data_IF_660198836786
#
_entry.id   IF_660198836786
#
_cell.length_a   1.000
_cell.length_b   1.000
_cell.length_c   1.000
_cell.angle_alpha   90.00
_cell.angle_beta   90.00
_cell.angle_gamma   90.00
#
_symmetry.space_group_name_H-M   'P 1'
#
loop_
_entity.id
_entity.type
_entity.pdbx_description
1 polymer ?
#
# COMPACT_ATOMS: atom_id res chain seq x y z
N UNK A 1 4.64 -10.49 -21.47
CA UNK A 1 4.98 -9.03 -22.47
C UNK A 1 4.39 -7.68 -21.81
N UNK A 2 3.72 -7.25 -20.81
CA UNK A 2 3.83 -5.93 -20.64
C UNK A 2 5.05 -5.16 -19.98
N UNK A 3 5.92 -5.95 -19.28
CA UNK A 3 7.16 -5.44 -18.71
C UNK A 3 8.32 -5.07 -19.86
N UNK A 4 8.23 -5.67 -20.76
CA UNK A 4 9.24 -5.19 -21.69
C UNK A 4 8.78 -3.91 -22.77
N UNK A 5 7.30 -3.94 -22.95
CA UNK A 5 7.04 -2.94 -23.27
C UNK A 5 7.41 -1.14 -22.58
N UNK A 6 7.53 -1.16 -20.80
CA UNK A 6 7.45 -0.47 -19.64
C UNK A 6 9.35 -0.43 -20.51
N UNK A 7 9.60 -1.56 -20.17
CA UNK A 7 11.25 -1.43 -20.25
C UNK A 7 12.24 -0.25 -21.56
N UNK A 8 11.28 -0.86 -22.78
CA UNK A 8 11.53 -0.17 -24.07
C UNK A 8 11.48 1.16 -23.91
N UNK A 9 9.70 1.48 -23.38
CA UNK A 9 9.33 3.06 -23.29
C UNK A 9 10.44 3.76 -22.54
N UNK A 10 11.15 3.72 -21.84
CA UNK A 10 12.36 3.87 -20.79
C UNK A 10 13.66 4.64 -21.58
N UNK A 11 13.76 3.97 -22.58
CA UNK A 11 14.80 3.98 -23.05
C UNK A 11 14.99 4.83 -24.67
N UNK A 12 13.54 4.74 -24.91
CA UNK A 12 13.53 6.17 -26.04
C UNK A 12 13.93 7.34 -26.21
N UNK A 13 14.69 8.15 -26.68
CA UNK A 13 15.27 9.04 -26.72
C UNK A 13 13.83 9.88 -26.31
N UNK A 14 13.88 11.48 -25.27
CA UNK A 14 12.75 12.29 -25.35
C UNK A 14 12.20 12.52 -26.35
N UNK A 15 12.65 12.84 -27.51
CA UNK A 15 12.61 13.70 -29.40
C UNK A 15 11.64 12.47 -29.64
N UNK A 16 12.12 11.50 -29.42
CA UNK A 16 11.10 10.33 -29.96
C UNK A 16 10.07 10.09 -29.47
N UNK A 17 10.32 10.26 -28.34
CA UNK A 17 8.65 10.37 -27.18
C UNK A 17 8.11 11.48 -27.74
N UNK A 18 8.20 11.98 -27.73
CA UNK A 18 7.69 13.55 -28.19
C UNK A 18 6.97 13.53 -29.49
N UNK A 19 7.86 13.60 -30.47
CA UNK A 19 7.19 12.76 -31.73
C UNK A 19 6.40 11.71 -31.93
N UNK A 20 6.26 10.33 -30.92
CA UNK A 20 5.37 9.84 -30.77
C UNK A 20 3.91 9.97 -30.40
N UNK A 21 4.03 10.87 -28.92
CA UNK A 21 3.13 11.44 -28.54
C UNK A 21 2.38 12.72 -29.84
N UNK A 22 3.31 13.57 -30.52
CA UNK A 22 2.75 14.08 -31.62
C UNK A 22 1.93 13.25 -32.94
N UNK A 23 2.64 12.21 -33.05
CA UNK A 23 1.73 11.20 -34.06
C UNK A 23 0.54 10.63 -33.73
N UNK A 24 0.65 9.99 -32.61
CA UNK A 24 -0.93 9.50 -31.86
C UNK A 24 -1.71 10.73 -31.35
N UNK A 25 -1.84 11.94 -31.09
CA UNK A 25 -2.08 13.16 -31.13
C UNK A 25 -2.88 13.82 -32.55
N UNK A 26 -2.08 13.45 -33.62
CA UNK A 26 -2.65 13.52 -35.25
C UNK A 26 -3.35 12.10 -35.70
N UNK A 27 -3.09 10.87 -34.90
CA UNK A 27 -3.96 10.44 -35.27
C UNK A 27 -5.38 9.86 -34.45
N UNK A 28 -5.60 10.43 -33.45
CA UNK A 28 -6.81 10.75 -32.75
C UNK A 28 -7.42 11.68 -33.95
N UNK A 29 -8.86 11.00 -34.15
CA UNK A 29 -9.82 11.63 -35.37
C UNK A 29 -10.51 12.28 -34.71
N UNK A 30 -10.97 13.45 -35.31
CA UNK A 30 -11.95 14.31 -34.59
C UNK A 30 -13.17 14.49 -33.85
N UNK A 31 -13.07 13.35 -33.80
CA UNK A 31 -14.65 12.23 -34.08
C UNK A 31 -15.73 12.50 -32.57
N UNK A 32 -14.85 13.17 -31.75
CA UNK A 32 -16.01 13.60 -30.51
C UNK A 32 -16.71 14.84 -30.94
N UNK A 33 -17.73 14.96 -31.28
CA UNK A 33 -18.37 16.12 -31.48
C UNK A 33 -18.57 17.60 -30.61
N UNK A 34 -18.36 16.88 -29.85
CA UNK A 34 -18.20 18.36 -28.52
C UNK A 34 -17.20 18.46 -27.50
N UNK A 35 -15.90 17.99 -27.83
CA UNK A 35 -14.78 18.21 -27.02
C UNK A 35 -13.57 18.94 -27.90
N UNK A 36 -13.13 19.74 -27.18
CA UNK A 36 -11.96 20.04 -27.93
C UNK A 36 -10.69 19.05 -27.67
N UNK A 37 -9.87 18.68 -28.50
CA UNK A 37 -8.59 17.93 -28.48
C UNK A 37 -7.53 17.87 -27.46
N UNK A 38 -7.90 19.09 -27.06
CA UNK A 38 -7.19 19.71 -25.04
C UNK A 38 -7.91 19.13 -24.12
N UNK A 39 -8.96 19.23 -24.26
CA UNK A 39 -9.94 18.66 -23.85
C UNK A 39 -9.47 16.79 -23.08
N UNK A 40 -10.07 16.73 -24.46
CA UNK A 40 -9.48 15.04 -24.96
C UNK A 40 -8.14 14.72 -24.00
N UNK A 41 -7.30 15.22 -24.54
CA UNK A 41 -5.80 14.71 -23.96
C UNK A 41 -6.07 15.13 -22.42
N UNK A 42 -6.18 16.06 -21.70
CA UNK A 42 -6.05 16.20 -20.39
C UNK A 42 -6.44 14.47 -19.60
N UNK A 43 -7.00 13.92 -20.22
CA UNK A 43 -7.60 12.61 -19.66
C UNK A 43 -6.64 11.05 -20.46
N UNK A 44 -6.43 10.56 -19.54
CA UNK A 44 -6.05 9.57 -20.05
C UNK A 44 -7.16 8.40 -20.92
N UNK A 45 -7.39 7.72 -22.13
CA UNK A 45 -8.32 7.19 -22.99
C UNK A 45 -9.60 6.33 -22.03
N UNK A 46 -8.55 5.47 -21.02
CA UNK A 46 -9.16 4.37 -19.94
C UNK A 46 -9.71 5.55 -19.16
N UNK A 47 -9.39 6.69 -18.68
CA UNK A 47 -10.34 7.53 -17.72
C UNK A 47 -11.65 7.59 -18.36
N UNK A 48 -11.72 7.91 -19.83
CA UNK A 48 -12.95 8.63 -20.85
C UNK A 48 -13.34 7.83 -20.57
N UNK A 49 -12.91 6.55 -21.14
CA UNK A 49 -13.70 5.71 -20.74
C UNK A 49 -14.86 5.24 -20.01
N UNK A 50 -13.77 4.97 -18.61
CA UNK A 50 -15.02 5.19 -17.35
C UNK A 50 -15.95 6.95 -17.38
N UNK A 51 -15.41 7.85 -17.74
CA UNK A 51 -16.27 8.96 -17.51
C UNK A 51 -17.33 8.70 -18.91
N UNK A 52 -17.33 8.04 -19.67
CA UNK A 52 -18.02 7.82 -20.81
C UNK A 52 -19.75 7.27 -20.76
N UNK A 53 -19.09 6.10 -19.25
CA UNK A 53 -19.96 4.89 -18.63
C UNK A 53 -21.11 5.37 -17.78
N UNK A 54 -20.39 6.51 -17.01
CA UNK A 54 -21.06 6.98 -15.93
C UNK A 54 -21.96 8.59 -16.56
N UNK A 55 -21.46 9.09 -17.87
CA UNK A 55 -22.10 9.86 -18.18
C UNK A 55 -23.14 9.34 -18.95
N UNK A 56 -23.26 8.37 -19.92
CA UNK A 56 -24.39 7.59 -20.55
C UNK A 56 -25.22 7.39 -19.18
N UNK A 57 -25.30 7.24 -18.35
CA UNK A 57 -26.39 6.83 -17.50
C UNK A 57 -27.15 8.06 -16.67
N UNK A 58 -26.17 9.14 -16.82
CA UNK A 58 -26.44 10.56 -16.10
C UNK A 58 -26.88 11.66 -16.75
N UNK A 59 -26.97 11.22 -18.46
CA UNK A 59 -27.18 12.50 -19.41
C UNK A 59 -28.55 12.54 -19.53
N UNK A 60 -29.73 11.18 -19.20
CA UNK A 60 -30.90 11.12 -19.69
C UNK A 60 -31.57 12.04 -18.35
N UNK A 61 -30.83 12.39 -17.23
CA UNK A 61 -31.40 12.88 -15.96
C UNK A 61 -31.00 14.43 -16.20
N UNK A 62 -29.84 14.59 -16.64
CA UNK A 62 -29.10 15.94 -16.84
C UNK A 62 -29.96 16.62 -17.85
N UNK A 63 -29.69 15.95 -19.07
CA UNK A 63 -30.28 16.56 -20.21
C UNK A 63 -32.32 16.96 -20.81
N UNK A 64 -32.16 17.64 -21.40
CA UNK A 64 -34.35 17.42 -21.86
C UNK A 64 -34.25 17.00 -23.44
N UNK A 65 -34.84 16.79 -23.68
CA UNK A 65 -34.93 15.85 -25.18
C UNK A 65 -34.64 16.28 -25.89
N UNK A 66 -33.92 17.65 -25.90
CA UNK A 66 -33.35 18.79 -27.16
C UNK A 66 -31.83 18.83 -26.76
N UNK A 67 -31.65 17.93 -25.41
CA UNK A 67 -30.09 17.53 -25.25
C UNK A 67 -29.26 18.99 -24.47
N UNK A 68 -30.37 20.01 -24.13
CA UNK A 68 -30.05 21.06 -23.51
C UNK A 68 -29.83 20.54 -21.83
N UNK A 69 -28.53 21.55 -20.91
CA UNK A 69 -29.02 21.35 -19.72
C UNK A 69 -30.16 21.45 -19.11
N UNK A 70 -30.95 20.93 -18.34
CA UNK A 70 -31.63 21.03 -17.32
C UNK A 70 -31.26 22.16 -16.36
N UNK A 71 -32.34 22.96 -16.08
CA UNK A 71 -32.39 23.96 -14.89
C UNK A 71 -31.24 23.58 -13.64
N UNK A 72 -30.22 24.15 -13.48
CA UNK A 72 -29.12 23.74 -12.31
C UNK A 72 -29.62 23.38 -11.25
N UNK A 73 -30.64 23.53 -10.78
CA UNK A 73 -31.14 22.97 -9.62
C UNK A 73 -31.48 21.40 -9.85
N UNK A 74 -32.24 21.57 -10.90
CA UNK A 74 -32.63 20.18 -11.16
C UNK A 74 -31.26 19.17 -11.45
N UNK A 75 -30.53 19.60 -12.01
CA UNK A 75 -29.70 19.00 -12.58
C UNK A 75 -28.66 18.55 -10.63
N UNK A 76 -28.50 19.66 -10.49
CA UNK A 76 -27.70 19.40 -8.93
C UNK A 76 -28.73 18.44 -8.30
N UNK A 77 -30.13 18.31 -7.44
CA UNK A 77 -30.77 17.28 -7.29
C UNK A 77 -30.63 15.84 -7.93
N UNK A 78 -30.59 15.80 -9.27
CA UNK A 78 -30.84 14.47 -9.99
C UNK A 78 -29.65 13.75 -9.76
N UNK A 79 -28.23 14.43 -9.99
CA UNK A 79 -26.74 14.08 -9.53
C UNK A 79 -26.57 13.55 -8.14
N UNK A 80 -27.36 14.58 -6.93
CA UNK A 80 -27.19 13.77 -5.85
C UNK A 80 -27.64 12.35 -5.33
N UNK A 81 -29.48 12.17 -6.17
CA UNK A 81 -29.96 11.55 -5.94
C UNK A 81 -28.95 10.02 -6.06
N UNK A 82 -28.47 10.22 -7.93
CA UNK A 82 -27.71 8.79 -8.51
C UNK A 82 -26.59 8.69 -7.25
N UNK A 83 -25.88 9.45 -7.02
CA UNK A 83 -24.96 9.49 -5.81
C UNK A 83 -25.64 8.79 -4.22
N UNK A 84 -26.11 9.01 -4.05
CA UNK A 84 -27.23 8.12 -3.19
C UNK A 84 -26.87 6.26 -3.94
N UNK A 85 -27.88 6.54 -5.04
CA UNK A 85 -28.02 5.40 -5.35
C UNK A 85 -26.95 4.19 -5.01
N UNK A 86 -26.04 5.21 -6.03
CA UNK A 86 -24.72 4.14 -6.52
C UNK A 86 -24.43 4.08 -4.73
N UNK A 87 -24.00 4.79 -4.10
CA UNK A 87 -23.64 4.26 -2.40
C UNK A 87 -25.04 3.06 -1.80
N UNK A 88 -26.44 2.92 -1.64
CA UNK A 88 -27.20 2.50 -1.65
C UNK A 88 -26.98 0.83 -2.13
N UNK A 89 -26.60 0.93 -3.69
CA UNK A 89 -26.02 -0.76 -4.70
C UNK A 89 -24.50 -0.64 -3.90
N UNK A 90 -23.85 -0.24 -2.66
CA UNK A 90 -22.73 -0.60 -1.91
C UNK A 90 -21.54 0.06 -3.02
N UNK A 91 -21.58 0.89 -3.96
CA UNK A 91 -20.32 1.57 -4.85
C UNK A 91 -19.38 2.31 -3.62
N UNK A 92 -18.27 1.78 -3.84
CA UNK A 92 -16.85 2.85 -3.66
C UNK A 92 -17.43 4.33 -3.40
N UNK A 93 -16.33 5.41 -2.58
CA UNK A 93 -16.47 6.30 -3.01
C UNK A 93 -15.55 6.73 -4.38
N UNK A 94 -14.34 6.08 -4.97
CA UNK A 94 -14.06 6.34 -6.10
C UNK A 94 -15.09 6.37 -7.23
N UNK A 95 -16.13 5.34 -6.92
CA UNK A 95 -17.15 5.31 -8.65
C UNK A 95 -17.92 6.38 -8.67
N UNK A 96 -18.65 7.40 -7.54
CA UNK A 96 -19.10 8.25 -6.97
C UNK A 96 -18.33 9.58 -7.66
N UNK A 97 -17.05 9.79 -7.46
CA UNK A 97 -16.07 10.91 -7.77
C UNK A 97 -15.96 10.69 -9.42
N UNK A 98 -16.10 9.75 -10.25
CA UNK A 98 -16.05 9.35 -11.25
C UNK A 98 -17.01 9.69 -11.99
N UNK A 99 -18.10 9.66 -11.76
CA UNK A 99 -19.36 10.14 -12.02
C UNK A 99 -19.39 11.44 -12.24
N UNK A 100 -19.14 12.27 -10.66
CA UNK A 100 -18.92 13.72 -10.66
C UNK A 100 -18.08 14.46 -11.31
N UNK A 101 -17.44 13.50 -11.39
CA UNK A 101 -15.89 14.54 -12.72
C UNK A 101 -16.06 13.90 -14.25
N UNK A 102 -16.82 13.15 -14.04
CA UNK A 102 -17.56 12.35 -15.89
C UNK A 102 -18.40 14.28 -16.08
N UNK A 103 -19.22 14.29 -14.75
CA UNK A 103 -20.68 15.47 -15.21
C UNK A 103 -20.16 16.25 -15.57
N UNK A 104 -18.71 16.92 -14.64
CA UNK A 104 -17.96 18.03 -15.28
C UNK A 104 -17.31 18.11 -16.34
N UNK A 105 -16.82 17.40 -16.80
CA UNK A 105 -16.04 17.00 -18.00
C UNK A 105 -17.05 17.12 -19.50
N UNK A 106 -18.29 16.49 -19.39
CA UNK A 106 -19.07 16.53 -20.40
C UNK A 106 -20.20 18.07 -20.53
N UNK A 107 -20.34 18.53 -19.21
CA UNK A 107 -20.77 19.74 -19.07
C UNK A 107 -20.15 20.86 -18.56
N UNK A 108 -18.77 21.38 -19.29
CA UNK A 108 -18.28 22.51 -18.35
C UNK A 108 -18.47 23.72 -17.86
N UNK A 109 -19.79 24.05 -18.14
CA UNK A 109 -21.30 25.12 -17.69
C UNK A 109 -21.41 24.64 -16.28
N UNK A 110 -21.03 23.44 -15.97
CA UNK A 110 -21.26 23.25 -14.36
C UNK A 110 -20.08 23.80 -13.69
N UNK A 111 -18.67 24.35 -14.30
CA UNK A 111 -17.94 24.50 -13.55
C UNK A 111 -17.23 26.29 -13.79
N UNK A 112 -18.90 26.45 -12.55
CA UNK A 112 -18.59 27.77 -12.53
C UNK A 112 -17.49 28.13 -11.47
N UNK A 113 -16.76 29.58 -12.08
CA UNK A 113 -15.84 29.88 -11.11
C UNK A 113 -15.99 30.68 -9.55
N UNK A 114 -17.21 30.63 -9.39
CA UNK A 114 -18.42 30.58 -8.27
C UNK A 114 -18.13 29.60 -7.35
N UNK A 115 -17.83 28.63 -8.02
CA UNK A 115 -18.05 27.55 -7.05
C UNK A 115 -19.36 27.12 -6.59
N UNK A 116 -20.26 27.12 -6.90
CA UNK A 116 -21.86 27.55 -6.08
C UNK A 116 -23.24 26.70 -6.96
N UNK A 117 -23.01 25.91 -7.79
CA UNK A 117 -23.65 25.64 -8.82
C UNK A 117 -24.72 23.96 -8.47
N UNK A 118 -23.67 23.15 -7.91
CA UNK A 118 -23.99 22.15 -7.47
C UNK A 118 -24.27 22.25 -5.99
N UNK A 119 -24.62 22.81 -5.35
CA UNK A 119 -24.83 23.21 -3.81
C UNK A 119 -25.18 21.59 -3.33
N UNK A 120 -25.94 21.24 -3.20
CA UNK A 120 -26.24 19.24 -2.63
C UNK A 120 -25.19 18.29 -3.10
N UNK A 121 -24.73 18.19 -3.79
CA UNK A 121 -23.54 17.40 -4.62
C UNK A 121 -22.68 18.00 -3.56
N UNK A 122 -22.33 18.50 -3.77
CA UNK A 122 -20.71 19.63 -2.73
C UNK A 122 -21.51 18.76 -1.22
N UNK A 123 -22.56 19.23 -0.47
CA UNK A 123 -23.00 19.27 1.36
C UNK A 123 -23.66 17.45 1.04
N UNK A 124 -23.51 17.06 0.10
CA UNK A 124 -23.13 15.14 0.68
C UNK A 124 -21.63 15.60 0.40
N UNK A 125 -21.60 15.06 1.67
CA UNK A 125 -19.73 15.15 2.38
C UNK A 125 -19.55 14.18 2.29
N UNK A 126 -19.73 13.07 1.71
CA UNK A 126 -19.05 11.64 0.87
C UNK A 126 -18.20 12.44 -0.34
N UNK A 127 -18.10 13.52 -1.08
CA UNK A 127 -17.30 14.60 -2.41
C UNK A 127 -16.44 14.93 -1.70
N UNK A 128 -16.04 15.83 -0.57
CA UNK A 128 -15.27 16.56 0.08
C UNK A 128 -14.07 16.44 0.71
N UNK A 129 -13.95 15.21 1.19
CA UNK A 129 -12.84 14.28 1.91
C UNK A 129 -11.47 14.26 1.30
N UNK A 130 -11.64 15.01 -0.16
CA UNK A 130 -10.31 14.48 -0.78
C UNK A 130 -10.00 15.67 -1.58
N UNK A 131 -10.48 16.93 -1.84
CA UNK A 131 -9.94 18.31 -1.99
C UNK A 131 -9.23 18.96 -1.08
N UNK A 132 -7.94 18.86 -0.42
CA UNK A 132 -7.42 19.81 0.43
C UNK A 132 -6.65 20.95 -0.26
N UNK A 133 -7.90 21.83 -0.29
CA UNK A 133 -6.97 23.12 -0.34
C UNK A 133 -5.49 23.28 0.19
N UNK A 134 -4.45 23.40 -0.50
CA UNK A 134 -3.41 23.70 0.39
C UNK A 134 -3.02 25.10 0.64
N UNK A 135 -3.51 24.70 2.02
CA UNK A 135 -2.86 26.09 3.23
C UNK A 135 -3.40 25.51 5.12
N UNK A 136 -2.08 25.45 5.36
CA UNK A 136 -2.02 25.57 7.43
C UNK A 136 -2.61 24.04 7.78
N UNK A 137 -1.88 23.41 8.74
CA UNK A 137 -1.09 24.15 9.48
C UNK A 137 0.01 23.04 10.03
N UNK A 138 1.65 23.58 10.62
CA UNK A 138 2.50 22.99 11.20
C UNK A 138 2.35 23.48 12.80
N UNK A 139 2.79 22.37 13.62
CA UNK A 139 3.40 22.08 14.96
C UNK A 139 2.20 21.60 16.07
N UNK A 140 2.37 20.45 16.08
CA UNK A 140 3.27 20.32 17.71
C UNK A 140 3.52 19.24 18.07
N UNK A 141 5.19 18.79 19.08
CA UNK A 141 5.56 18.05 19.57
C UNK A 141 5.36 17.22 20.96
N UNK A 142 4.78 16.02 20.93
CA UNK A 142 4.96 15.39 22.11
C UNK A 142 5.93 13.63 21.78
N UNK A 143 6.68 13.88 23.07
CA UNK A 143 7.63 12.43 22.84
C UNK A 143 7.14 11.77 24.15
N UNK A 144 7.01 10.03 23.88
CA UNK A 144 6.70 8.95 24.69
C UNK A 144 6.01 7.89 24.20
N UNK A 145 6.07 7.17 23.39
CA UNK A 145 5.62 6.06 22.20
C UNK A 145 6.08 4.83 23.02
N UNK A 146 4.94 3.50 23.06
CA UNK A 146 5.15 1.86 23.43
C UNK A 146 5.60 1.26 21.73
N UNK A 147 6.82 0.28 22.26
CA UNK A 147 7.20 -0.49 21.45
C UNK A 147 5.91 -1.68 21.25
N UNK A 148 6.00 -1.80 19.80
CA UNK A 148 4.59 -2.46 19.51
C UNK A 148 5.72 -3.94 18.76
N UNK A 149 5.77 -5.11 19.05
CA UNK A 149 6.15 -5.93 17.86
C UNK A 149 5.33 -6.49 16.69
N UNK A 150 5.38 -6.62 15.85
CA UNK A 150 4.95 -7.41 14.32
C UNK A 150 5.68 -8.22 13.90
N UNK A 151 5.13 -9.76 13.23
CA UNK A 151 6.20 -10.74 12.68
C UNK A 151 5.10 -10.32 11.22
N UNK A 152 6.03 -9.97 10.43
CA UNK A 152 5.07 -10.14 8.89
C UNK A 152 5.74 -11.02 8.43
N UNK A 153 3.98 -11.80 7.82
CA UNK A 153 4.31 -13.26 6.94
C UNK A 153 3.53 -12.67 5.44
N UNK A 154 4.18 -12.55 4.42
CA UNK A 154 4.28 -11.90 2.88
C UNK A 154 3.10 -12.61 2.44
N UNK A 155 1.92 -12.18 1.65
CA UNK A 155 1.36 -12.74 0.69
C UNK A 155 1.12 -11.92 -0.68
N UNK A 156 1.32 -12.50 -1.68
CA UNK A 156 1.44 -11.75 -3.14
C UNK A 156 -0.20 -12.45 -3.37
N UNK A 157 -1.43 -11.31 -2.99
CA UNK A 157 -2.44 -12.01 -4.13
C UNK A 157 -2.61 -10.63 -5.51
N UNK A 158 -1.96 -11.51 -6.83
CA UNK A 158 -2.66 -11.38 -7.90
C UNK A 158 -3.33 -12.53 -8.28
N UNK A 159 -4.56 -12.91 -8.94
CA UNK A 159 -5.31 -13.83 -9.63
C UNK A 159 -4.53 -14.03 -10.42
N UNK A 160 -4.40 -15.35 -11.51
CA UNK A 160 -4.17 -15.64 -12.57
C UNK A 160 -2.38 -15.86 -12.79
N UNK A 161 -1.96 -17.08 -12.63
CA UNK A 161 -1.01 -17.60 -13.49
C UNK A 161 -0.16 -18.99 -12.58
N UNK A 162 0.00 -20.34 -13.41
CA UNK A 162 0.51 -21.43 -12.69
C UNK A 162 1.48 -21.33 -12.18
N UNK A 163 1.28 -22.48 -10.58
CA UNK A 163 1.76 -23.48 -9.85
C UNK A 163 3.23 -22.59 -8.98
N UNK A 164 2.90 -22.80 -7.47
CA UNK A 164 3.79 -21.87 -6.61
C UNK A 164 4.81 -21.71 -7.04
N UNK A 165 5.86 -21.16 -7.00
CA UNK A 165 7.76 -20.88 -7.36
C UNK A 165 7.91 -21.44 -5.67
N UNK A 166 9.37 -22.11 -5.76
CA UNK A 166 10.56 -22.18 -4.53
C UNK A 166 10.91 -20.70 -3.91
N UNK A 167 10.55 -21.24 -2.69
CA UNK A 167 11.35 -20.15 -1.69
C UNK A 167 12.46 -21.15 -1.03
N UNK A 168 13.64 -20.96 -1.39
CA UNK A 168 14.86 -21.01 -0.82
C UNK A 168 14.97 -20.22 0.18
N UNK A 169 15.66 -20.68 1.54
CA UNK A 169 16.48 -19.65 2.20
C UNK A 169 17.61 -19.94 2.68
N UNK A 170 18.60 -19.32 2.22
CA UNK A 170 19.72 -18.98 2.57
C UNK A 170 20.00 -18.44 4.00
N UNK A 171 20.46 -18.95 5.54
CA UNK A 171 21.27 -18.41 6.38
C UNK A 171 22.71 -18.54 5.76
N UNK A 172 22.84 -17.06 6.12
CA UNK A 172 24.74 -17.26 6.07
C UNK A 172 25.39 -16.33 7.14
N UNK A 173 25.96 -16.91 8.05
CA UNK A 173 26.79 -16.30 9.16
C UNK A 173 27.79 -15.72 8.36
N UNK A 174 28.00 -14.45 8.36
CA UNK A 174 29.62 -13.75 7.70
C UNK A 174 30.75 -13.78 8.87
N UNK A 175 31.21 -14.94 8.74
CA UNK A 175 32.45 -14.82 9.78
C UNK A 175 33.00 -13.72 9.86
N UNK A 176 33.18 -13.13 11.00
CA UNK A 176 34.24 -12.23 11.33
C UNK A 176 35.53 -12.71 10.90
N UNK A 177 36.73 -11.56 10.70
CA UNK A 177 37.94 -12.13 10.22
C UNK A 177 38.45 -12.79 11.31
N UNK A 178 39.34 -13.52 11.06
CA UNK A 178 40.29 -13.99 12.48
C UNK A 178 40.82 -13.05 13.41
N UNK A 179 40.83 -12.80 14.80
CA UNK A 179 41.36 -12.21 15.26
C UNK A 179 43.15 -12.16 14.81
N UNK A 180 43.61 -10.53 14.48
CA UNK A 180 44.87 -10.85 14.50
C UNK A 180 45.32 -10.61 15.95
N UNK A 181 46.37 -12.01 15.97
CA UNK A 181 46.84 -12.15 17.53
C UNK A 181 47.53 -11.09 18.19
N UNK A 182 46.40 -10.52 19.47
CA UNK A 182 47.26 -9.39 19.85
C UNK A 182 46.25 -9.45 21.32
N UNK A 183 47.19 -9.86 22.63
CA UNK A 183 46.88 -9.75 23.78
C UNK A 183 45.86 -8.96 23.99
N UNK A 184 44.64 -8.73 24.71
CA UNK A 184 43.69 -8.02 24.84
C UNK A 184 42.25 -8.30 25.13
N UNK A 185 41.77 -8.86 26.24
CA UNK A 185 40.10 -8.99 25.95
C UNK A 185 39.30 -8.42 25.54
N UNK A 186 38.64 -8.45 24.37
CA UNK A 186 37.68 -7.67 23.38
C UNK A 186 36.72 -8.90 24.05
N UNK A 187 35.59 -8.20 24.31
CA UNK A 187 33.95 -8.71 24.15
C UNK A 187 34.12 -8.91 22.61
N UNK A 188 34.03 -9.44 21.71
CA UNK A 188 33.67 -9.25 20.58
C UNK A 188 31.89 -9.87 20.76
N UNK A 189 31.42 -8.74 20.49
CA UNK A 189 29.60 -8.65 20.35
C UNK A 189 29.66 -9.23 18.82
N UNK A 190 29.40 -10.52 18.52
CA UNK A 190 29.29 -10.52 17.03
C UNK A 190 27.65 -10.25 16.85
N UNK A 191 27.64 -9.34 15.82
CA UNK A 191 26.52 -8.61 15.74
C UNK A 191 25.80 -9.91 14.72
N UNK A 192 24.65 -10.29 14.76
CA UNK A 192 24.17 -10.87 13.63
C UNK A 192 23.17 -10.07 12.49
N UNK A 193 23.95 -10.25 11.70
CA UNK A 193 23.45 -9.33 10.44
C UNK A 193 22.85 -10.69 10.08
N UNK A 194 21.63 -11.50 9.99
CA UNK A 194 20.62 -12.54 9.22
C UNK A 194 19.85 -11.13 8.33
N UNK A 195 20.44 -12.41 7.15
CA UNK A 195 19.54 -11.76 5.88
C UNK A 195 19.12 -12.71 5.28
N UNK A 196 17.69 -12.98 5.45
CA UNK A 196 16.73 -13.93 5.04
C UNK A 196 16.70 -13.50 3.42
N UNK A 197 17.13 -14.18 2.41
CA UNK A 197 17.46 -13.86 1.19
C UNK A 197 16.52 -15.21 0.52
N UNK A 198 15.76 -15.12 0.03
CA UNK A 198 14.98 -15.74 -1.01
C UNK A 198 15.76 -16.12 -2.27
N UNK A 199 16.47 -17.09 -2.11
CA UNK A 199 16.77 -17.39 -3.82
C UNK A 199 16.09 -18.59 -4.59
N UNK A 200 16.10 -18.08 -6.07
CA UNK A 200 15.39 -19.46 -6.67
C UNK A 200 16.99 -20.16 -7.24
N UNK A 201 17.09 -21.22 -6.39
CA UNK A 201 17.84 -22.27 -6.58
C UNK A 201 17.64 -22.78 -7.37
N UNK A 202 17.70 -22.48 -9.20
CA UNK A 202 17.80 -23.19 -10.06
C UNK A 202 18.74 -23.60 -10.99
N UNK A 203 19.90 -24.79 -10.31
CA UNK A 203 21.22 -24.87 -11.25
C UNK A 203 20.48 -25.78 -12.82
N UNK A 204 20.32 -24.61 -13.26
CA UNK A 204 19.98 -25.20 -15.05
C UNK A 204 19.24 -23.90 -15.48
N UNK A 205 20.04 -23.45 -16.46
CA UNK A 205 20.12 -22.56 -17.67
C UNK A 205 19.59 -21.12 -17.31
N UNK A 206 21.07 -20.31 -17.24
CA UNK A 206 21.06 -18.69 -17.03
C UNK A 206 19.89 -18.16 -18.09
N UNK A 207 18.78 -18.09 -17.38
CA UNK A 207 18.10 -16.31 -17.67
C UNK A 207 18.39 -15.55 -16.52
N UNK A 208 18.90 -14.58 -16.88
CA UNK A 208 19.19 -13.71 -16.28
C UNK A 208 18.21 -12.55 -15.74
N UNK A 209 17.48 -12.99 -14.48
CA UNK A 209 16.37 -11.94 -14.09
C UNK A 209 17.11 -10.83 -14.15
N UNK A 210 16.18 -10.30 -15.10
CA UNK A 210 16.34 -9.00 -15.87
C UNK A 210 15.60 -7.88 -14.77
N UNK A 211 15.77 -7.43 -13.68
CA UNK A 211 15.56 -6.26 -12.47
C UNK A 211 14.96 -7.35 -11.16
N UNK A 212 15.71 -7.71 -10.45
CA UNK A 212 15.19 -7.61 -8.90
C UNK A 212 14.79 -5.82 -8.92
N UNK A 213 13.56 -5.72 -9.07
CA UNK A 213 12.78 -4.69 -8.60
C UNK A 213 12.88 -4.72 -7.25
N UNK A 214 12.64 -5.54 -6.44
CA UNK A 214 13.10 -5.68 -4.64
C UNK A 214 14.26 -6.44 -4.78
N UNK A 215 14.88 -6.24 -3.42
CA UNK A 215 15.65 -6.93 -2.69
C UNK A 215 14.73 -8.36 -1.90
N UNK A 216 15.21 -9.28 -2.55
CA UNK A 216 14.23 -10.71 -1.75
C UNK A 216 14.93 -10.97 -0.30
N UNK A 217 15.46 -9.73 0.55
CA UNK A 217 15.83 -10.12 1.83
C UNK A 217 15.38 -9.59 2.45
N UNK A 218 14.61 -10.00 3.79
CA UNK A 218 14.23 -9.40 4.89
C UNK A 218 15.37 -9.09 5.94
N UNK A 219 15.04 -7.31 6.18
CA UNK A 219 16.12 -6.86 6.83
C UNK A 219 15.56 -7.30 8.57
N UNK A 220 16.78 -7.97 9.76
CA UNK A 220 16.29 -8.23 10.60
C UNK A 220 17.49 -6.87 11.46
N UNK A 221 17.40 -5.89 11.14
CA UNK A 221 18.27 -5.17 11.88
C UNK A 221 18.33 -3.99 12.97
N UNK A 222 16.35 -4.18 13.42
CA UNK A 222 16.64 -3.54 14.21
C UNK A 222 16.31 -4.18 15.60
N UNK A 223 16.76 -3.44 16.86
CA UNK A 223 16.88 -4.32 18.16
C UNK A 223 15.81 -5.40 18.60
N UNK A 224 14.90 -5.33 18.02
CA UNK A 224 13.33 -5.80 18.34
C UNK A 224 13.47 -6.99 17.35
N UNK A 225 14.51 -7.11 16.30
CA UNK A 225 13.81 -8.24 15.52
C UNK A 225 15.65 -8.90 15.72
N UNK A 226 16.22 -8.34 16.23
CA UNK A 226 17.26 -9.58 16.73
C UNK A 226 16.74 -10.86 16.96
N UNK A 227 16.62 -10.91 18.16
CA UNK A 227 15.82 -12.42 18.30
C UNK A 227 15.31 -13.07 18.03
N UNK A 228 14.24 -12.62 16.52
CA UNK A 228 13.61 -13.79 15.86
C UNK A 228 14.31 -14.74 14.71
N UNK A 229 15.69 -14.47 14.43
CA UNK A 229 16.40 -14.65 13.58
C UNK A 229 16.84 -16.48 14.02
N UNK A 230 17.73 -16.38 15.41
CA UNK A 230 17.62 -17.42 16.32
C UNK A 230 16.59 -18.47 16.72
N UNK A 231 15.59 -17.48 16.91
CA UNK A 231 14.28 -18.46 17.30
C UNK A 231 13.73 -19.13 16.60
N UNK A 232 13.19 -18.29 15.06
CA UNK A 232 13.32 -19.23 13.81
C UNK A 232 13.81 -20.04 13.64
N UNK A 233 15.38 -20.00 13.73
CA UNK A 233 16.04 -21.02 13.52
C UNK A 233 15.84 -22.16 14.26
N UNK A 234 15.92 -22.11 15.00
CA UNK A 234 15.75 -23.06 16.32
C UNK A 234 14.70 -23.53 16.56
N UNK A 235 13.19 -22.96 16.75
CA UNK A 235 11.75 -23.28 16.67
C UNK A 235 10.93 -24.45 15.70
N UNK A 236 11.87 -23.58 14.27
CA UNK A 236 11.65 -24.46 12.98
C UNK A 236 12.55 -25.70 12.64
N UNK A 237 13.66 -26.04 13.49
CA UNK A 237 14.90 -26.85 12.90
C UNK A 237 15.58 -26.78 11.63
N UNK A 238 15.57 -25.31 11.34
CA UNK A 238 15.89 -25.18 9.99
C UNK A 238 17.40 -25.75 9.64
N UNK A 239 18.17 -26.47 10.77
CA UNK A 239 19.16 -26.80 9.99
C UNK A 239 18.81 -28.51 9.57
N UNK A 240 17.75 -29.14 9.91
CA UNK A 240 17.40 -30.18 9.71
C UNK A 240 16.33 -30.41 7.84
N UNK A 241 15.96 -29.60 7.66
CA UNK A 241 15.02 -28.71 6.54
C UNK A 241 16.05 -29.05 5.50
N UNK A 242 15.49 -29.93 4.32
CA UNK A 242 15.84 -29.69 3.05
C UNK A 242 15.91 -28.09 1.88
N UNK A 243 16.67 -27.62 1.56
CA UNK A 243 16.65 -25.96 0.66
C UNK A 243 15.17 -25.71 0.08
N UNK A 244 14.54 -26.84 -0.37
CA UNK A 244 13.25 -26.86 -0.92
C UNK A 244 12.48 -27.01 -0.26
N UNK A 245 11.94 -27.39 1.16
CA UNK A 245 11.27 -27.42 2.37
C UNK A 245 10.94 -25.93 2.89
N UNK A 246 9.53 -26.02 2.90
CA UNK A 246 8.84 -24.54 3.30
C UNK A 246 8.83 -24.48 4.90
N UNK A 247 9.35 -23.57 5.27
CA UNK A 247 9.54 -22.54 6.56
C UNK A 247 8.78 -23.17 7.45
N UNK A 248 7.00 -22.72 6.76
CA UNK A 248 6.15 -22.79 7.59
C UNK A 248 4.77 -23.51 6.49
N UNK A 249 4.17 -24.33 7.41
CA UNK A 249 3.25 -25.53 6.58
C UNK A 249 1.69 -24.82 6.59
N UNK A 250 1.64 -23.57 6.54
CA UNK A 250 -0.05 -22.23 7.28
C UNK A 250 -0.41 -21.85 6.11
N UNK A 251 -1.46 -21.74 6.17
CA UNK A 251 -2.39 -21.18 5.21
C UNK A 251 -2.76 -20.02 5.63
N UNK A 252 -3.29 -19.17 4.62
CA UNK A 252 -3.65 -17.71 4.91
C UNK A 252 -4.91 -17.49 6.02
N UNK A 253 -5.76 -19.34 5.70
CA UNK A 253 -7.19 -19.02 6.84
C UNK A 253 -7.01 -19.52 8.36
N UNK A 254 -5.75 -20.56 8.31
CA UNK A 254 -4.92 -20.48 9.45
C UNK A 254 -4.62 -19.37 10.32
N UNK A 255 -3.72 -18.41 9.57
CA UNK A 255 -3.03 -17.32 9.80
C UNK A 255 -4.19 -16.05 10.48
N UNK A 256 -6.02 -16.28 9.74
CA UNK A 256 -6.90 -15.39 9.91
C UNK A 256 -7.62 -16.02 11.43
N UNK A 257 -7.74 -17.26 11.09
CA UNK A 257 -8.66 -17.78 12.38
C UNK A 257 -7.76 -17.44 13.85
N UNK A 258 -6.38 -17.81 13.75
CA UNK A 258 -5.11 -17.34 14.88
C UNK A 258 -5.40 -15.95 14.99
N UNK A 259 -5.81 -14.82 14.31
CA UNK A 259 -5.85 -13.39 14.47
C UNK A 259 -7.24 -12.97 15.25
N UNK A 260 -8.13 -13.39 14.87
CA UNK A 260 -9.56 -13.69 15.39
C UNK A 260 -9.49 -13.87 16.60
N UNK A 261 -8.73 -15.56 17.28
CA UNK A 261 -8.77 -15.79 18.54
C UNK A 261 -7.34 -14.88 19.05
N UNK A 262 -7.06 -14.49 18.91
CA UNK A 262 -5.76 -13.38 19.14
C UNK A 262 -6.51 -12.01 19.87
N UNK A 263 -7.20 -11.50 18.78
CA UNK A 263 -7.84 -10.39 19.15
C UNK A 263 -9.09 -10.60 19.96
N UNK A 264 -10.18 -11.56 20.65
CA UNK A 264 -10.65 -12.05 21.03
C UNK A 264 -9.95 -11.82 22.69
N UNK A 265 -8.98 -12.92 22.97
CA UNK A 265 -8.43 -12.95 23.81
C UNK A 265 -7.43 -12.79 24.53
N UNK A 266 -6.50 -11.12 23.57
CA UNK A 266 -6.12 -9.86 24.10
C UNK A 266 -6.62 -8.60 24.01
N UNK A 267 -8.39 -8.23 24.12
CA UNK A 267 -9.50 -7.50 23.91
C UNK A 267 -8.94 -6.48 22.98
N UNK A 268 -8.52 -7.10 21.74
CA UNK A 268 -8.07 -6.06 20.75
C UNK A 268 -8.87 -5.52 19.96
N UNK A 269 -10.14 -5.99 20.28
CA UNK A 269 -11.44 -5.56 19.55
C UNK A 269 -11.22 -3.69 19.19
N UNK A 270 -10.52 -3.04 19.64
CA UNK A 270 -10.68 -1.46 19.81
C UNK A 270 -9.93 -0.97 18.39
N UNK A 271 -8.83 -2.11 18.00
CA UNK A 271 -8.48 -2.20 16.75
C UNK A 271 -9.37 -2.41 15.33
N UNK A 272 -10.48 -2.95 15.05
CA UNK A 272 -11.22 -3.55 14.58
C UNK A 272 -10.82 -4.88 14.11
N UNK A 273 -11.13 -5.69 12.80
CA UNK A 273 -10.53 -6.63 12.36
C UNK A 273 -8.96 -7.14 12.19
N UNK A 274 -8.32 -8.23 12.81
CA UNK A 274 -7.16 -8.13 12.72
C UNK A 274 -7.01 -9.07 11.33
N UNK A 275 -6.06 -8.73 10.46
CA UNK A 275 -5.55 -9.21 9.11
C UNK A 275 -4.51 -9.28 9.01
N UNK A 276 -3.76 -10.13 8.13
CA UNK A 276 -1.52 -9.96 8.14
C UNK A 276 -1.55 -8.96 6.83
N UNK A 277 -2.75 -8.46 6.67
CA UNK A 277 -2.15 -6.98 5.56
C UNK A 277 -2.42 -5.65 7.03
N UNK A 278 -3.09 -5.84 7.55
CA UNK A 278 -3.27 -4.65 8.83
C UNK A 278 -1.55 -4.54 9.34
N UNK A 279 -0.88 -5.57 9.45
CA UNK A 279 -0.31 -6.06 10.66
C UNK A 279 1.17 -5.49 9.87
N UNK A 280 1.39 -5.69 8.69
CA UNK A 280 2.15 -5.17 7.54
C UNK A 280 2.10 -3.48 7.73
N UNK A 281 0.67 -3.09 7.34
CA UNK A 281 0.68 -1.58 8.11
C UNK A 281 0.81 -0.92 9.41
N UNK A 282 1.07 -1.72 10.38
CA UNK A 282 1.07 -1.41 11.89
C UNK A 282 2.59 -1.52 11.80
N UNK A 283 3.56 -2.72 11.24
CA UNK A 283 4.68 -2.49 11.40
C UNK A 283 5.39 -0.96 10.64
N UNK A 284 5.17 -0.90 9.51
CA UNK A 284 5.18 0.72 8.66
C UNK A 284 5.13 1.81 9.20
N UNK A 285 3.65 1.77 10.39
CA UNK A 285 3.61 2.73 10.62
C UNK A 285 4.22 3.13 12.26
N UNK A 286 4.85 1.99 12.35
CA UNK A 286 5.21 2.11 14.11
C UNK A 286 7.16 2.24 13.64
N UNK A 287 7.40 2.19 13.19
CA UNK A 287 8.68 2.40 12.19
C UNK A 287 9.02 3.62 11.87
N UNK A 288 7.81 4.28 11.40
CA UNK A 288 8.29 5.75 11.00
C UNK A 288 7.96 6.41 12.45
N UNK A 289 7.09 6.19 12.88
CA UNK A 289 6.65 7.05 14.30
C UNK A 289 7.72 7.05 15.26
N UNK A 290 8.40 5.81 15.73
CA UNK A 290 9.27 5.70 16.57
C UNK A 290 10.97 6.07 15.77
N UNK A 291 10.57 6.62 14.33
CA UNK A 291 11.89 6.98 13.77
C UNK A 291 13.20 6.05 13.77
N UNK A 292 12.70 5.06 14.01
CA UNK A 292 13.21 3.23 13.60
C UNK A 292 13.72 3.52 12.36
N UNK A 293 13.04 3.65 11.22
CA UNK A 293 13.25 3.96 9.16
C UNK A 293 12.83 5.41 9.22
N UNK A 294 13.49 5.58 7.78
CA UNK A 294 12.70 6.84 7.05
C UNK A 294 11.82 5.98 6.36
N UNK A 295 10.94 7.19 5.48
CA UNK A 295 9.69 6.02 4.38
C UNK A 295 10.79 5.47 3.32
N UNK A 296 11.62 5.92 3.11
CA UNK A 296 12.52 5.03 2.04
C UNK A 296 12.91 4.02 2.23
N UNK A 297 13.45 3.34 3.40
CA UNK A 297 13.83 2.06 4.45
C UNK A 297 12.40 1.35 4.60
N UNK A 298 11.27 1.99 4.93
CA UNK A 298 9.94 1.44 4.76
C UNK A 298 9.39 0.65 3.75
N UNK A 299 9.63 1.97 2.22
CA UNK A 299 9.43 1.34 1.04
C UNK A 299 9.84 0.50 0.22
N UNK A 300 11.69 0.28 0.63
CA UNK A 300 12.39 -0.99 0.49
C UNK A 300 11.85 -1.89 1.17
N UNK A 301 11.65 -1.94 2.53
CA UNK A 301 11.56 -3.28 3.54
C UNK A 301 10.35 -4.14 3.06
N UNK A 302 8.85 -3.27 2.78
CA UNK A 302 7.89 -4.00 2.58
C UNK A 302 7.88 -3.66 1.05
N UNK A 303 8.52 -3.48 -0.05
CA UNK A 303 8.09 -3.54 -0.94
C UNK A 303 6.89 -2.91 -1.69
N UNK A 304 6.96 -1.58 -1.22
CA UNK A 304 5.94 -0.51 -1.81
C UNK A 304 6.56 -0.25 -3.09
N UNK A 305 5.61 -0.31 -4.07
CA UNK A 305 5.75 -0.02 -5.72
C UNK A 305 5.69 1.56 -5.64
N UNK A 306 5.13 2.08 -4.61
CA UNK A 306 5.08 4.27 -4.46
C UNK A 306 5.10 4.22 -3.38
N UNK A 307 6.22 5.82 -3.47
CA UNK A 307 6.29 6.46 -2.64
C UNK A 307 5.33 6.93 -2.00
N UNK A 308 4.04 7.12 -3.09
CA UNK A 308 2.77 7.77 -2.18
C UNK A 308 2.25 6.84 -1.33
N UNK A 309 1.73 5.45 -1.75
CA UNK A 309 1.82 4.48 -1.04
C UNK A 309 2.28 4.65 0.49
N UNK A 310 3.41 4.75 0.64
CA UNK A 310 4.58 5.22 2.07
C UNK A 310 3.97 6.17 2.80
N UNK A 311 3.60 7.47 2.23
CA UNK A 311 3.60 8.73 2.56
C UNK A 311 2.48 8.63 3.79
N UNK A 312 1.59 8.00 3.53
CA UNK A 312 0.57 7.49 4.61
C UNK A 312 1.26 7.49 5.90
N UNK A 313 2.10 6.73 5.80
CA UNK A 313 2.62 6.42 7.35
C UNK A 313 3.42 7.89 8.03
N UNK A 314 3.30 8.69 7.21
CA UNK A 314 3.50 9.74 8.02
C UNK A 314 2.59 11.04 8.69
N UNK A 315 1.43 10.14 8.64
CA UNK A 315 0.42 10.63 9.27
C UNK A 315 -0.42 10.45 10.34
N UNK A 316 0.91 10.14 11.53
CA UNK A 316 0.73 9.46 13.33
C UNK A 316 -0.65 9.17 13.33
N UNK A 317 -0.99 10.74 13.32
CA UNK A 317 -2.73 10.56 13.67
C UNK A 317 -3.99 9.50 14.04
N UNK A 318 -3.82 8.49 12.60
CA UNK A 318 -4.66 7.48 12.60
C UNK A 318 -4.18 6.48 14.14
N UNK A 319 -2.78 6.01 13.78
CA UNK A 319 -2.08 5.13 14.94
C UNK A 319 -2.38 5.52 16.17
N UNK A 320 -2.33 7.26 16.43
CA UNK A 320 -2.69 7.47 18.09
C UNK A 320 -4.51 7.48 18.12
N UNK A 321 -5.21 8.03 17.59
CA UNK A 321 -6.49 7.47 17.53
C UNK A 321 -7.17 5.82 17.67
N UNK A 322 -6.30 4.70 16.91
CA UNK A 322 -6.44 3.50 17.26
C UNK A 322 -5.85 2.69 18.62
N UNK A 323 -5.09 3.78 19.46
CA UNK A 323 -4.01 3.18 19.95
C UNK A 323 -5.13 4.11 21.63
N UNK A 324 -5.94 4.79 21.44
CA UNK A 324 -6.83 5.55 21.49
C UNK A 324 -8.08 4.57 22.58
N UNK A 325 -8.46 3.36 21.37
CA UNK A 325 -9.25 2.76 21.61
C UNK A 325 -9.19 1.79 22.26
N UNK A 326 -7.56 1.69 22.68
CA UNK A 326 -7.87 0.24 23.44
C UNK A 326 -7.25 0.56 25.13
N UNK A 327 -8.20 -0.30 25.71
CA UNK A 327 -8.28 -0.16 27.36
C UNK A 327 -6.76 0.03 27.96
N UNK A 328 -6.85 0.93 29.06
CA UNK A 328 -5.35 1.20 29.66
C UNK A 328 -4.34 -0.22 30.06
N UNK A 329 -5.13 -0.99 30.21
CA UNK A 329 -4.53 -2.42 30.67
C UNK A 329 -3.77 -2.98 29.77
N UNK A 330 -4.87 -3.42 29.10
CA UNK A 330 -4.64 -3.74 27.51
C UNK A 330 -3.57 -3.30 26.41
N UNK A 331 -2.72 -1.86 26.55
CA UNK A 331 -2.36 -0.99 26.41
C UNK A 331 -0.21 -1.35 27.41
N UNK A 332 -0.63 -1.48 28.84
CA UNK A 332 0.39 -2.08 29.40
C UNK A 332 0.70 -3.80 29.55
N UNK A 333 -0.03 -4.20 28.78
CA UNK A 333 0.04 -5.86 28.61
C UNK A 333 1.08 -6.00 27.15
N UNK A 334 0.81 -4.94 26.35
CA UNK A 334 1.04 -4.95 25.49
C UNK A 334 2.81 -4.37 25.20
N UNK A 335 2.91 -3.41 25.92
CA UNK A 335 4.01 -2.84 26.52
C UNK A 335 4.74 -3.84 27.09
N UNK A 336 4.70 -4.43 28.23
CA UNK A 336 5.54 -5.50 28.89
C UNK A 336 5.58 -6.46 28.18
N UNK A 337 4.65 -7.09 27.39
CA UNK A 337 5.18 -8.72 26.20
C UNK A 337 6.15 -7.79 25.38
N UNK A 338 6.44 -6.74 25.03
CA UNK A 338 7.05 -6.17 23.81
C UNK A 338 8.71 -6.58 24.72
N UNK A 339 8.87 -6.15 25.94
CA UNK A 339 10.16 -6.14 26.93
C UNK A 339 10.70 -7.46 27.46
N UNK A 340 9.26 -8.54 27.25
CA UNK A 340 9.83 -9.96 27.65
C UNK A 340 9.86 -10.63 26.47
N UNK A 341 9.49 -10.10 25.34
CA UNK A 341 9.40 -10.78 23.94
C UNK A 341 10.98 -11.20 23.94
N UNK A 342 12.12 -10.48 23.90
CA UNK A 342 13.52 -11.41 23.43
C UNK A 342 13.94 -12.49 24.46
N UNK A 343 13.28 -12.30 26.16
CA UNK A 343 13.55 -13.63 26.75
C UNK A 343 12.72 -14.32 26.89
N UNK A 344 11.61 -14.83 25.96
CA UNK A 344 10.71 -15.29 25.77
C UNK A 344 11.45 -15.95 24.62
N UNK A 345 11.52 -15.50 23.48
CA UNK A 345 12.13 -16.46 22.23
C UNK A 345 13.31 -16.67 22.65
N UNK A 346 14.01 -16.38 23.56
CA UNK A 346 15.66 -16.90 23.83
C UNK A 346 15.17 -18.22 24.56
N UNK A 347 14.22 -18.36 25.16
CA UNK A 347 13.92 -19.28 25.87
C UNK A 347 13.09 -20.75 25.30
N UNK A 348 12.86 -20.66 23.68
CA UNK A 348 12.06 -21.42 23.13
C UNK A 348 12.96 -22.69 22.84
N UNK A 349 12.17 -23.91 23.37
CA UNK A 349 13.29 -25.26 23.56
C UNK A 349 14.08 -25.65 21.83
#
# INVERSE_FOLDING_TARGET
ASFQLQLETNMIPRKLKKERRKAARQSMSRSLESHTILQQASVSPACLARYKRHWEEMEPMMLDGRGRLRPIARVDQALAEHLEDLYRDGEDLATARYAVAAALFFKPELRSPAMTHLPKVKQSRWVEQVVPSQESLAHTVCSGGPASACIELGCSGDRDLPAPDLFAVHATERGAPPPKEGRGEAQLTAGWVSTLVGGASSLGSRGVLKKQEFDECLQLDLPYHQPLGPATYKLLRLHQKRGEEHIFSVTLEDVTQFLERAQIELELKGLGELQPYRLRHGGASHDFVSKLRDLASIQMRGRWRSQSSVRRYQKGGRLTQLMQTLPVHVKKAAENAVRQLPAALAGLP
#
